data_IF_365112502277
#
_entry.id   IF_365112502277
#
_cell.length_a   1.000
_cell.length_b   1.000
_cell.length_c   1.000
_cell.angle_alpha   90.00
_cell.angle_beta   90.00
_cell.angle_gamma   90.00
#
_symmetry.space_group_name_H-M   'P 1'
#
loop_
_entity.id
_entity.type
_entity.pdbx_description
1 polymer ?
#
# COMPACT_ATOMS: atom_id res chain seq x y z
N UNK A 1 22.69 6.82 19.93
CA UNK A 1 21.47 6.88 21.45
C UNK A 1 21.89 8.66 21.71
N UNK A 2 21.00 9.13 21.31
CA UNK A 2 21.27 10.51 22.15
C UNK A 2 20.32 11.16 23.05
N UNK A 3 20.92 11.29 24.67
CA UNK A 3 20.26 11.99 25.86
C UNK A 3 21.60 12.77 26.30
N UNK A 4 21.41 13.68 27.35
CA UNK A 4 20.32 13.61 28.02
C UNK A 4 20.27 15.28 27.92
N UNK A 5 19.10 15.82 27.33
CA UNK A 5 19.02 17.32 27.27
C UNK A 5 17.43 17.60 26.69
N UNK A 6 17.08 18.30 28.13
CA UNK A 6 15.40 18.69 27.81
C UNK A 6 14.77 18.02 26.94
N UNK A 7 13.40 17.57 27.53
CA UNK A 7 12.04 17.23 26.47
C UNK A 7 11.54 17.68 25.84
N UNK A 8 12.42 18.11 24.24
CA UNK A 8 11.60 18.97 23.59
C UNK A 8 11.25 18.07 23.24
N UNK A 9 9.80 18.55 22.48
CA UNK A 9 8.87 18.06 21.69
C UNK A 9 9.27 16.87 20.46
N UNK A 10 9.60 16.20 20.81
CA UNK A 10 9.65 15.43 19.57
C UNK A 10 8.45 15.41 18.62
N UNK A 11 8.36 16.48 17.43
CA UNK A 11 7.38 15.83 16.58
C UNK A 11 7.91 15.18 15.68
N UNK A 12 6.73 13.92 15.08
CA UNK A 12 7.01 12.66 14.08
C UNK A 12 6.18 12.93 13.32
N UNK A 13 6.58 13.65 12.12
CA UNK A 13 5.68 13.57 11.12
C UNK A 13 6.03 12.41 9.80
N UNK A 14 4.95 11.81 9.68
CA UNK A 14 5.26 10.48 8.05
C UNK A 14 4.12 10.65 7.74
N UNK A 15 5.40 10.39 5.90
CA UNK A 15 4.03 10.55 4.56
C UNK A 15 3.93 9.64 4.02
N UNK A 16 3.32 8.85 3.46
CA UNK A 16 3.57 8.24 2.66
C UNK A 16 2.72 8.10 1.36
N UNK A 17 3.66 8.31 0.29
CA UNK A 17 3.31 8.25 -1.28
C UNK A 17 3.32 6.71 -1.76
N UNK A 18 2.32 7.00 -2.59
CA UNK A 18 2.01 5.42 -3.21
C UNK A 18 1.63 5.50 -4.74
N UNK A 19 2.37 4.99 -5.58
CA UNK A 19 1.88 4.88 -7.33
C UNK A 19 2.00 3.37 -7.47
N UNK A 20 0.83 3.29 -8.62
CA UNK A 20 0.82 2.34 -9.40
C UNK A 20 1.69 1.31 -9.70
N UNK A 21 1.82 0.21 -9.74
CA UNK A 21 2.66 -0.95 -9.16
C UNK A 21 4.18 -0.90 -10.21
N UNK A 22 3.77 -0.54 -11.27
CA UNK A 22 4.52 -0.50 -12.89
C UNK A 22 4.75 0.71 -12.84
N UNK A 23 4.97 1.84 -11.58
CA UNK A 23 5.59 2.89 -11.49
C UNK A 23 6.79 3.18 -10.28
N UNK A 24 7.56 3.77 -10.78
CA UNK A 24 8.67 4.14 -9.67
C UNK A 24 8.75 6.23 -9.11
N UNK A 25 8.49 6.26 -8.18
CA UNK A 25 8.67 7.80 -7.71
C UNK A 25 10.03 8.03 -7.78
N UNK A 26 10.15 9.05 -9.01
CA UNK A 26 11.35 10.25 -8.31
C UNK A 26 10.93 11.66 -7.59
N UNK A 27 11.93 11.85 -7.00
CA UNK A 27 12.10 13.03 -5.82
C UNK A 27 12.81 13.94 -6.07
N UNK A 28 12.34 15.38 -6.19
CA UNK A 28 13.33 16.28 -6.39
C UNK A 28 13.30 17.05 -5.31
N UNK A 29 14.49 16.92 -4.29
CA UNK A 29 14.67 18.27 -3.31
C UNK A 29 14.58 19.45 -3.35
N UNK A 30 13.60 20.60 -3.06
CA UNK A 30 13.49 21.93 -3.66
C UNK A 30 14.09 22.79 -2.65
N UNK A 31 13.98 22.26 -1.23
CA UNK A 31 14.57 23.34 -0.01
C UNK A 31 14.74 22.00 0.85
N UNK A 32 15.93 22.85 1.81
CA UNK A 32 16.46 21.55 3.08
C UNK A 32 17.28 22.49 3.96
N UNK A 33 16.50 22.68 5.37
CA UNK A 33 17.32 22.95 6.35
C UNK A 33 18.04 22.28 7.43
N UNK A 34 17.89 20.65 6.99
CA UNK A 34 18.37 19.63 7.96
C UNK A 34 19.66 19.32 7.75
N UNK A 35 20.52 19.10 8.62
CA UNK A 35 21.76 19.20 8.85
C UNK A 35 21.65 17.83 9.81
N UNK A 36 22.05 17.14 8.13
CA UNK A 36 21.70 15.55 9.05
C UNK A 36 23.69 14.83 9.32
N UNK A 37 24.00 15.30 10.23
CA UNK A 37 25.16 14.19 10.14
C UNK A 37 25.92 12.69 10.22
N UNK A 38 26.45 12.28 9.46
CA UNK A 38 26.99 11.01 9.40
C UNK A 38 26.82 9.99 10.73
N UNK A 39 25.56 8.99 10.73
CA UNK A 39 26.27 8.46 11.83
C UNK A 39 25.81 6.62 11.09
N UNK A 40 26.57 5.93 11.81
CA UNK A 40 27.06 4.49 10.89
C UNK A 40 25.76 3.36 10.58
N UNK A 41 26.19 2.79 9.36
CA UNK A 41 25.46 1.87 8.29
C UNK A 41 24.56 0.89 9.16
N UNK A 42 23.30 0.95 9.49
CA UNK A 42 22.77 -0.79 9.72
C UNK A 42 20.98 -1.34 8.79
N UNK A 43 21.19 -1.78 7.90
CA UNK A 43 20.31 -2.07 7.38
C UNK A 43 18.74 -1.22 7.06
N UNK A 44 18.06 -1.59 5.97
CA UNK A 44 16.69 -0.66 5.35
C UNK A 44 17.29 0.10 4.35
N UNK A 45 17.45 0.53 3.40
CA UNK A 45 17.46 1.57 1.94
C UNK A 45 17.23 3.14 2.68
N UNK A 46 17.23 3.28 3.73
CA UNK A 46 17.17 5.11 3.98
C UNK A 46 17.75 5.48 3.12
N UNK A 47 16.94 6.91 3.03
CA UNK A 47 17.64 7.73 2.02
C UNK A 47 17.98 8.87 3.88
N UNK A 48 18.94 9.66 3.37
CA UNK A 48 19.29 10.51 4.43
C UNK A 48 19.71 11.70 3.31
N UNK A 49 18.83 12.58 3.28
CA UNK A 49 18.77 13.96 2.75
C UNK A 49 19.96 14.72 2.66
N UNK A 50 20.88 14.39 2.91
CA UNK A 50 22.21 15.05 3.44
C UNK A 50 23.32 15.79 2.14
N UNK A 51 22.90 14.87 0.55
CA UNK A 51 23.84 15.09 -0.01
C UNK A 51 23.17 15.32 -1.40
N UNK A 52 22.12 14.37 -2.11
CA UNK A 52 21.79 14.46 -3.57
C UNK A 52 20.40 15.31 -3.46
N UNK A 53 19.75 16.05 -4.06
CA UNK A 53 19.09 16.84 -4.94
C UNK A 53 17.91 16.37 -5.22
N UNK A 54 18.01 14.83 -5.80
CA UNK A 54 17.44 13.68 -6.69
C UNK A 54 17.35 12.51 -6.25
N UNK A 55 16.24 11.78 -6.14
CA UNK A 55 16.09 9.78 -5.72
C UNK A 55 14.91 9.46 -6.91
N UNK A 56 15.62 8.28 -7.32
CA UNK A 56 14.08 7.46 -7.80
C UNK A 56 14.38 6.43 -6.80
N UNK A 57 12.98 6.18 -6.30
CA UNK A 57 12.72 5.12 -5.53
C UNK A 57 13.02 3.61 -6.12
N UNK A 58 13.03 2.38 -5.60
CA UNK A 58 13.50 1.06 -6.18
C UNK A 58 11.64 0.47 -6.59
N UNK A 59 10.93 1.07 -5.59
CA UNK A 59 9.55 0.68 -5.31
C UNK A 59 8.80 1.74 -5.63
N UNK A 60 7.43 1.34 -6.05
CA UNK A 60 6.24 2.04 -5.91
C UNK A 60 5.85 2.83 -5.02
N UNK A 61 6.55 2.64 -3.72
CA UNK A 61 5.90 3.19 -2.37
C UNK A 61 6.83 4.66 -1.74
N UNK A 62 6.67 5.69 -1.50
CA UNK A 62 7.88 6.20 -0.68
C UNK A 62 7.00 6.08 0.68
N UNK A 63 7.91 6.23 1.48
CA UNK A 63 8.17 6.76 3.52
C UNK A 63 8.56 7.67 3.68
N UNK A 64 8.10 8.87 3.73
CA UNK A 64 8.88 9.95 4.31
C UNK A 64 8.59 10.06 6.06
N UNK A 65 9.49 9.90 6.88
CA UNK A 65 9.47 10.52 8.28
C UNK A 65 10.76 11.44 8.41
N UNK A 66 9.79 12.10 8.97
CA UNK A 66 10.54 13.66 9.47
C UNK A 66 10.34 13.63 11.22
N UNK A 67 11.49 13.47 12.04
CA UNK A 67 11.56 13.69 12.95
C UNK A 67 12.47 15.24 13.58
N UNK A 68 11.71 15.91 14.36
CA UNK A 68 12.01 17.30 14.56
C UNK A 68 13.12 17.54 15.66
N UNK A 69 14.36 17.55 15.90
CA UNK A 69 15.07 17.76 16.58
C UNK A 69 15.71 18.75 16.94
N UNK A 70 16.02 20.51 15.76
CA UNK A 70 16.27 21.05 16.07
C UNK A 70 15.26 22.11 15.08
N UNK A 71 15.29 23.59 15.84
CA UNK A 71 13.88 24.34 15.05
C UNK A 71 14.69 24.69 13.04
N UNK A 72 14.04 24.56 12.33
CA UNK A 72 14.30 25.18 10.90
C UNK A 72 12.93 24.81 10.33
N UNK A 73 13.26 25.34 8.76
CA UNK A 73 12.04 25.29 7.66
C UNK A 73 11.59 23.91 7.20
N UNK A 74 12.27 22.73 7.58
CA UNK A 74 11.96 21.52 7.28
C UNK A 74 12.95 21.22 5.93
N UNK A 75 11.92 20.40 5.20
CA UNK A 75 11.98 19.82 3.59
C UNK A 75 11.30 19.83 2.70
N UNK A 76 11.52 20.65 1.39
CA UNK A 76 10.36 20.35 0.68
C UNK A 76 10.95 19.55 -0.30
N UNK A 77 9.64 19.12 -0.79
CA UNK A 77 10.29 18.23 -2.50
C UNK A 77 9.22 17.98 -2.88
N UNK A 78 9.75 18.01 -4.50
CA UNK A 78 8.35 17.62 -5.84
C UNK A 78 8.78 16.29 -5.79
N UNK A 79 7.26 15.69 -6.84
CA UNK A 79 8.06 13.91 -7.15
C UNK A 79 6.82 13.80 -7.95
N UNK A 80 7.33 13.01 -8.43
CA UNK A 80 7.02 12.69 -10.23
C UNK A 80 6.69 11.18 -10.31
N UNK A 81 6.05 10.27 -11.38
CA UNK A 81 6.20 8.76 -11.43
C UNK A 81 6.95 8.68 -12.54
N UNK A 82 7.66 7.61 -13.10
CA UNK A 82 8.09 7.05 -13.63
C UNK A 82 7.72 5.47 -14.09
N UNK A 83 8.17 5.29 -15.06
CA UNK A 83 7.19 3.67 -15.75
C UNK A 83 8.32 2.83 -15.40
N UNK A 84 8.03 1.82 -14.43
CA UNK A 84 9.31 0.89 -13.94
C UNK A 84 8.90 -0.05 -15.40
N UNK A 85 10.05 -0.37 -15.93
CA UNK A 85 10.39 -1.05 -17.24
C UNK A 85 10.50 -2.80 -16.62
N UNK A 86 10.79 -2.76 -15.37
CA UNK A 86 11.24 -4.18 -14.39
C UNK A 86 9.89 -4.28 -13.70
N UNK A 87 8.71 -4.32 -13.89
CA UNK A 87 7.67 -4.78 -13.25
C UNK A 87 6.89 -6.01 -13.97
N UNK A 88 7.22 -6.81 -13.18
CA UNK A 88 6.25 -8.32 -13.74
C UNK A 88 4.73 -8.70 -13.03
N UNK A 89 4.43 -7.14 -12.87
CA UNK A 89 2.78 -7.27 -12.16
C UNK A 89 2.29 -7.29 -13.36
N UNK A 90 1.63 -8.67 -13.82
CA UNK A 90 0.35 -8.74 -14.51
C UNK A 90 -1.00 -8.55 -14.83
N UNK A 91 -1.42 -8.11 -13.29
CA UNK A 91 -2.92 -7.90 -13.19
C UNK A 91 -3.09 -7.13 -11.54
N UNK A 92 -2.21 -7.00 -10.54
CA UNK A 92 -1.90 -6.45 -9.44
C UNK A 92 -2.44 -5.12 -9.35
N UNK A 93 -3.40 -4.86 -8.73
CA UNK A 93 -3.92 -2.94 -8.49
C UNK A 93 -3.62 -2.85 -7.41
N UNK A 94 -2.71 -1.80 -6.52
CA UNK A 94 -2.86 -0.65 -5.51
C UNK A 94 -3.60 0.44 -5.54
N UNK A 95 -3.99 0.24 -4.34
CA UNK A 95 -4.84 1.85 -3.83
C UNK A 95 -4.39 2.12 -2.74
N UNK A 96 -4.48 3.88 -2.83
CA UNK A 96 -3.84 4.60 -1.92
C UNK A 96 -4.95 5.50 -0.88
N UNK A 97 -6.00 5.40 -2.56
CA UNK A 97 -6.91 6.71 -1.73
C UNK A 97 -7.83 6.48 -0.14
N UNK A 98 -8.25 7.37 0.24
CA UNK A 98 -8.96 6.92 1.77
C UNK A 98 -10.16 5.99 1.49
N UNK A 99 -11.14 6.36 0.75
CA UNK A 99 -12.04 5.72 0.00
C UNK A 99 -12.31 5.14 -1.69
N UNK A 100 -12.83 4.07 -1.84
CA UNK A 100 -13.04 4.09 -3.43
C UNK A 100 -13.67 2.67 -3.44
N UNK A 101 -14.49 2.18 -4.85
CA UNK A 101 -14.18 0.80 -5.15
C UNK A 101 -13.43 0.06 -6.29
N UNK A 102 -13.53 -0.94 -6.21
CA UNK A 102 -12.47 -2.14 -6.98
C UNK A 102 -13.37 -3.34 -7.01
N UNK A 103 -13.45 -3.89 -8.11
CA UNK A 103 -13.92 -5.00 -8.80
C UNK A 103 -13.03 -5.67 -9.10
N UNK A 104 -12.96 -6.62 -9.03
CA UNK A 104 -12.28 -8.65 -9.37
C UNK A 104 -11.02 -8.12 -10.72
N UNK A 105 -10.11 -8.08 -10.49
CA UNK A 105 -9.09 -8.02 -11.20
C UNK A 105 -9.01 -9.30 -12.15
N UNK A 106 -8.35 -9.32 -13.59
CA UNK A 106 -8.35 -10.06 -14.31
C UNK A 106 -7.30 -10.82 -15.31
N UNK A 107 -7.50 -11.73 -15.70
CA UNK A 107 -5.51 -12.76 -16.35
C UNK A 107 -6.14 -13.67 -17.05
N UNK A 108 -5.72 -13.71 -17.99
CA UNK A 108 -5.45 -14.92 -19.19
C UNK A 108 -4.71 -15.82 -19.17
N UNK A 109 -3.74 -15.61 -17.93
CA UNK A 109 -2.90 -16.91 -17.20
C UNK A 109 -3.60 -17.04 -15.82
N UNK A 110 -3.52 -18.95 -16.51
CA UNK A 110 -4.80 -19.70 -15.18
C UNK A 110 -3.15 -20.15 -14.37
N UNK A 111 -2.27 -20.03 -14.65
CA UNK A 111 -0.98 -20.34 -13.20
C UNK A 111 -0.76 -19.17 -12.39
N UNK A 112 -1.66 -17.72 -12.80
CA UNK A 112 -1.27 -16.34 -11.93
C UNK A 112 -2.60 -15.90 -11.02
N UNK A 113 -2.27 -15.77 -9.66
CA UNK A 113 -3.47 -15.17 -8.98
C UNK A 113 -3.49 -13.72 -9.28
N UNK A 114 -4.45 -12.77 -8.76
CA UNK A 114 -4.48 -11.48 -9.11
C UNK A 114 -4.88 -10.67 -8.00
N UNK A 115 -4.12 -9.64 -7.31
CA UNK A 115 -4.05 -8.98 -5.97
C UNK A 115 -4.42 -7.67 -6.25
N UNK A 116 -5.33 -6.99 -5.42
CA UNK A 116 -5.81 -6.07 -5.00
C UNK A 116 -5.36 -5.65 -3.27
N UNK A 117 -3.90 -4.46 -3.63
CA UNK A 117 -3.41 -4.09 -2.37
C UNK A 117 -3.77 -3.11 -2.23
N UNK A 118 -3.96 -2.64 -1.28
CA UNK A 118 -4.84 -1.57 -0.36
C UNK A 118 -3.60 -1.12 0.96
N UNK A 119 -2.97 0.41 0.55
CA UNK A 119 -2.31 0.69 1.46
C UNK A 119 -2.99 1.68 2.03
N UNK A 120 -3.05 2.36 3.04
CA UNK A 120 -3.36 3.39 4.04
C UNK A 120 -2.15 3.64 5.15
N UNK A 121 -2.36 4.96 5.20
CA UNK A 121 -1.36 5.56 6.00
C UNK A 121 -1.30 5.06 7.39
N UNK A 122 -0.23 4.70 8.27
CA UNK A 122 -0.19 4.08 9.56
C UNK A 122 -0.86 4.57 10.81
N UNK A 123 -1.32 5.67 10.53
CA UNK A 123 -2.49 5.80 11.67
C UNK A 123 -3.96 5.37 11.46
N UNK A 124 -4.40 4.71 10.33
CA UNK A 124 -5.40 4.18 10.05
C UNK A 124 -5.70 3.23 9.85
N UNK A 125 -6.98 2.39 9.86
CA UNK A 125 -7.34 1.37 9.51
C UNK A 125 -7.86 1.22 8.20
N UNK A 126 -8.23 -0.16 8.31
CA UNK A 126 -8.85 -0.44 6.05
C UNK A 126 -10.50 -1.14 6.56
N UNK A 127 -11.79 -0.47 6.35
CA UNK A 127 -13.18 -1.16 6.00
C UNK A 127 -12.96 -1.65 4.69
N UNK A 128 -13.66 -3.08 4.32
CA UNK A 128 -13.54 -3.60 3.21
C UNK A 128 -15.11 -4.06 2.95
N UNK A 129 -16.31 -3.40 2.51
CA UNK A 129 -17.39 -4.36 2.05
C UNK A 129 -17.92 -4.22 0.79
N UNK A 130 -18.11 -5.79 0.99
CA UNK A 130 -18.41 -6.09 -0.71
C UNK A 130 -20.44 -6.29 -0.78
N UNK A 131 -20.19 -5.27 -2.20
CA UNK A 131 -21.32 -4.68 -2.35
C UNK A 131 -22.35 -6.01 -3.92
N UNK A 132 -21.68 -6.23 -4.40
CA UNK A 132 -21.68 -7.29 -4.96
C UNK A 132 -20.98 -8.69 -5.13
N UNK A 133 -21.38 -10.19 -5.39
CA UNK A 133 -20.67 -11.25 -5.84
C UNK A 133 -21.73 -12.03 -6.69
N UNK A 134 -21.70 -11.77 -7.56
CA UNK A 134 -22.43 -12.15 -8.70
C UNK A 134 -22.36 -13.79 -9.86
N UNK A 135 -20.73 -14.30 -9.08
CA UNK A 135 -21.13 -15.90 -9.51
C UNK A 135 -22.34 -16.83 -9.14
N UNK A 136 -22.28 -17.42 -10.24
CA UNK A 136 -23.06 -18.72 -10.64
C UNK A 136 -22.23 -20.14 -10.24
N UNK A 137 -21.96 -20.42 -9.37
CA UNK A 137 -21.16 -21.45 -9.31
C UNK A 137 -21.65 -22.56 -10.15
N UNK A 138 -21.14 -23.03 -11.61
CA UNK A 138 -21.40 -23.93 -11.69
C UNK A 138 -20.75 -25.58 -11.19
N UNK A 139 -21.26 -26.31 -10.40
CA UNK A 139 -20.88 -26.81 -9.07
C UNK A 139 -19.68 -27.72 -9.40
N UNK A 140 -19.02 -27.91 -10.37
CA UNK A 140 -17.49 -28.26 -10.78
C UNK A 140 -16.48 -28.00 -10.32
N UNK A 141 -16.71 -26.69 -10.16
CA UNK A 141 -14.86 -25.44 -10.04
C UNK A 141 -15.21 -24.82 -8.45
N UNK A 142 -16.13 -24.97 -8.23
CA UNK A 142 -16.84 -24.39 -6.70
C UNK A 142 -16.14 -24.51 -5.73
N UNK A 143 -14.94 -25.20 -5.31
CA UNK A 143 -14.06 -25.61 -4.26
C UNK A 143 -12.54 -24.90 -4.63
N UNK A 144 -12.44 -23.95 -5.90
CA UNK A 144 -11.44 -23.37 -6.48
C UNK A 144 -11.54 -22.04 -6.54
N UNK A 145 -13.02 -21.09 -6.46
CA UNK A 145 -13.25 -20.15 -6.32
C UNK A 145 -13.70 -19.43 -5.17
N UNK A 146 -12.83 -18.54 -4.78
CA UNK A 146 -12.81 -17.92 -3.53
C UNK A 146 -12.56 -16.35 -3.22
N UNK A 147 -12.28 -15.66 -2.92
CA UNK A 147 -11.72 -14.32 -2.42
C UNK A 147 -10.69 -14.41 -0.66
N UNK A 148 -9.73 -14.24 -0.84
CA UNK A 148 -8.88 -14.11 0.21
C UNK A 148 -8.19 -13.17 0.57
N UNK A 149 -8.77 -12.45 1.63
CA UNK A 149 -8.31 -11.10 2.55
C UNK A 149 -6.93 -11.36 3.64
N UNK A 150 -6.42 -11.13 3.02
CA UNK A 150 -4.96 -11.05 4.14
C UNK A 150 -4.71 -9.34 4.81
N UNK A 151 -4.66 -9.75 6.21
CA UNK A 151 -4.36 -8.07 7.09
C UNK A 151 -2.41 -8.32 6.73
N UNK A 152 -2.21 -7.90 6.00
CA UNK A 152 -0.58 -7.59 6.11
C UNK A 152 0.44 -7.09 7.01
N UNK A 153 -0.53 -6.75 8.15
CA UNK A 153 0.39 -6.50 9.30
C UNK A 153 0.60 -7.53 10.79
N UNK A 154 -1.05 -8.07 10.96
CA UNK A 154 -0.51 -9.15 11.43
C UNK A 154 -0.59 -10.57 11.12
N UNK A 155 -0.79 -10.48 9.80
CA UNK A 155 -0.96 -11.75 8.87
C UNK A 155 -1.68 -12.81 9.11
N UNK A 156 -2.64 -12.14 9.21
CA UNK A 156 -4.42 -12.69 9.28
C UNK A 156 -5.07 -12.84 8.38
N UNK A 157 -5.70 -14.33 7.98
CA UNK A 157 -6.17 -14.30 6.62
C UNK A 157 -7.24 -14.27 6.82
N UNK A 158 -9.09 -13.98 6.03
CA UNK A 158 -9.94 -14.56 5.75
C UNK A 158 -10.37 -15.07 4.72
N UNK A 159 -10.92 -16.21 4.74
CA UNK A 159 -11.25 -16.70 3.09
C UNK A 159 -12.90 -16.55 3.22
N UNK A 160 -13.09 -15.97 1.78
CA UNK A 160 -14.65 -15.74 1.87
C UNK A 160 -15.22 -16.63 0.18
N UNK A 161 -16.13 -17.38 0.65
CA UNK A 161 -16.98 -18.56 -0.68
C UNK A 161 -18.20 -17.95 -0.60
N UNK A 162 -18.86 -18.62 -1.80
CA UNK A 162 -20.02 -18.46 -2.09
C UNK A 162 -20.31 -17.13 -2.25
N UNK A 163 -22.03 -16.42 -2.08
CA UNK A 163 -22.28 -15.42 -2.49
C UNK A 163 -22.62 -14.44 -1.70
N UNK A 164 -22.15 -15.07 -0.15
CA UNK A 164 -22.47 -14.03 0.64
C UNK A 164 -22.06 -12.66 0.90
N UNK A 165 -22.17 -11.89 1.16
CA UNK A 165 -21.39 -9.92 0.90
C UNK A 165 -20.95 -10.32 2.67
N UNK A 166 -19.73 -9.93 2.57
CA UNK A 166 -19.45 -9.58 3.71
C UNK A 166 -19.15 -7.98 3.94
N UNK A 167 -18.77 -7.79 5.66
CA UNK A 167 -17.69 -6.27 6.28
C UNK A 167 -16.61 -7.22 6.68
N UNK A 168 -14.99 -7.03 6.06
CA UNK A 168 -14.37 -6.92 6.81
C UNK A 168 -13.35 -5.85 7.07
N UNK A 169 -12.80 -6.23 8.03
CA UNK A 169 -11.88 -4.75 8.92
C UNK A 169 -10.50 -4.96 9.44
N UNK A 170 -9.46 -4.52 9.08
CA UNK A 170 -8.01 -4.77 9.26
C UNK A 170 -7.98 -4.28 10.57
N UNK A 171 -6.96 -5.03 11.41
CA UNK A 171 -6.30 -4.86 12.41
C UNK A 171 -5.29 -3.30 12.12
N UNK A 172 -4.79 -3.66 10.62
CA UNK A 172 -3.32 -2.76 10.59
C UNK A 172 -3.88 -2.02 9.16
N UNK A 173 -2.80 -1.42 8.75
CA UNK A 173 -3.23 -0.49 7.49
C UNK A 173 -2.58 -0.89 6.45
N UNK A 174 -2.47 -2.13 6.11
CA UNK A 174 -2.24 -2.81 4.40
C UNK A 174 -3.00 -3.78 4.34
N UNK A 175 -3.90 -4.07 3.68
CA UNK A 175 -4.44 -5.30 3.53
C UNK A 175 -4.15 -5.59 1.86
N UNK A 176 -4.35 -6.88 1.25
CA UNK A 176 -3.54 -7.53 0.21
C UNK A 176 -5.43 -8.55 0.08
N UNK A 177 -5.98 -8.26 -1.16
CA UNK A 177 -7.51 -9.03 -1.55
C UNK A 177 -7.10 -10.30 -2.34
N UNK A 178 -6.89 -11.16 -2.25
CA UNK A 178 -6.30 -12.18 -3.42
C UNK A 178 -7.40 -13.13 -4.25
N UNK A 179 -7.69 -13.44 -5.57
CA UNK A 179 -8.54 -13.77 -6.10
C UNK A 179 -8.50 -14.86 -6.71
N UNK A 180 -9.56 -15.80 -6.34
CA UNK A 180 -9.02 -17.02 -7.18
C UNK A 180 -10.51 -18.00 -8.04
N UNK A 181 -9.55 -18.75 -9.14
CA UNK A 181 -11.18 -19.18 -10.08
C UNK A 181 -11.44 -18.29 -10.87
N UNK A 182 -12.92 -18.93 -10.66
CA UNK A 182 -13.81 -17.55 -11.92
C UNK A 182 -13.74 -16.30 -11.79
N UNK A 183 -13.51 -15.83 -10.72
CA UNK A 183 -12.95 -13.95 -10.38
C UNK A 183 -12.09 -13.62 -11.34
N UNK A 184 -11.00 -14.54 -11.89
CA UNK A 184 -9.77 -13.94 -12.46
C UNK A 184 -10.08 -13.97 -14.36
N UNK A 185 -11.50 -14.17 -14.48
CA UNK A 185 -12.15 -14.99 -15.71
C UNK A 185 -12.92 -14.01 -16.06
N UNK A 186 -13.94 -13.78 -15.37
CA UNK A 186 -15.18 -12.86 -15.45
C UNK A 186 -15.53 -11.60 -15.14
N UNK A 187 -15.06 -10.46 -15.55
CA UNK A 187 -15.26 -9.05 -15.51
C UNK A 187 -16.46 -8.98 -14.33
N UNK A 188 -16.62 -8.26 -13.41
CA UNK A 188 -18.06 -7.36 -12.51
C UNK A 188 -18.18 -8.60 -11.44
N UNK A 189 -17.79 -9.81 -11.44
CA UNK A 189 -18.24 -10.60 -10.56
C UNK A 189 -18.17 -10.51 -9.22
N UNK A 190 -17.42 -9.27 -9.14
CA UNK A 190 -16.86 -9.01 -7.40
C UNK A 190 -17.16 -7.78 -7.76
N UNK A 191 -17.30 -7.23 -6.69
CA UNK A 191 -17.04 -5.27 -6.26
C UNK A 191 -17.67 -4.98 -4.82
N UNK A 192 -16.54 -4.51 -4.21
CA UNK A 192 -16.56 -3.93 -3.42
C UNK A 192 -15.90 -2.46 -3.06
N UNK A 193 -16.72 -1.43 -1.50
CA UNK A 193 -16.19 -0.47 -1.39
C UNK A 193 -15.12 -0.54 -0.47
N UNK A 194 -13.61 -0.26 -0.18
CA UNK A 194 -13.23 -0.15 0.74
C UNK A 194 -12.91 1.50 1.03
N UNK A 195 -12.49 1.87 2.69
CA UNK A 195 -12.82 3.29 3.22
C UNK A 195 -11.72 2.98 4.47
N UNK A 196 -10.78 4.31 4.64
CA UNK A 196 -9.71 4.20 5.69
C UNK A 196 -10.80 4.51 7.18
N UNK A 197 -10.38 4.23 7.79
CA UNK A 197 -11.22 4.30 9.83
C UNK A 197 -10.34 4.73 10.69
N UNK A 198 -10.40 5.77 10.90
CA UNK A 198 -10.22 6.09 12.29
C UNK A 198 -10.74 5.49 13.02
N UNK A 199 -9.75 5.39 14.23
CA UNK A 199 -10.22 4.71 15.55
C UNK A 199 -10.37 5.75 16.38
#
# INVERSE_FOLDING_TARGET
>A
VCGPGEAKRVVRCTVSIGRPLDEVIHIKVTSSSLSCRKSMPHSKSTWRSSTASELTTRTNVLLVRQNLFTPGSGVAFTYSSQKNANCTCYCDIQLFSPSGVFENPLTSNTNHTCRVLINAPPSVKIRIQALHIGLVFNATNSRSTYIMIRDMDVLKTNVFNGRQLFLWRSSGNMAEVEFHGDYLHTKGTFRAEYSFVHL
#
